data_IF_654343074654
#
_entry.id   IF_654343074654
#
_cell.length_a   1.000
_cell.length_b   1.000
_cell.length_c   1.000
_cell.angle_alpha   90.00
_cell.angle_beta   90.00
_cell.angle_gamma   90.00
#
_symmetry.space_group_name_H-M   'P 1'
#
loop_
_entity.id
_entity.type
_entity.pdbx_description
1 polymer ?
#
# COMPACT_ATOMS: atom_id res chain seq x y z
N UNK A 1 2.15 9.49 20.49
CA UNK A 1 1.64 7.76 20.58
C UNK A 1 1.30 7.44 19.73
N UNK A 2 2.11 6.40 18.73
CA UNK A 2 2.61 5.69 17.56
C UNK A 2 1.48 4.88 17.80
N UNK A 3 0.37 4.92 16.89
CA UNK A 3 -0.35 3.56 16.29
C UNK A 3 -0.40 2.98 15.62
N UNK A 4 -0.85 1.92 15.39
CA UNK A 4 -0.21 0.60 14.30
C UNK A 4 -1.23 -0.52 14.36
N UNK A 5 -2.06 -0.58 13.15
CA UNK A 5 -2.42 -1.46 12.40
C UNK A 5 -2.04 -3.09 11.83
N UNK A 6 -2.81 -4.26 11.92
CA UNK A 6 -2.41 -5.43 11.39
C UNK A 6 -2.99 -5.72 10.43
N UNK A 7 -2.30 -5.82 9.03
CA UNK A 7 -2.84 -6.20 7.98
C UNK A 7 -2.40 -7.49 7.50
N UNK A 8 -3.49 -8.12 6.62
CA UNK A 8 -2.66 -9.14 5.99
C UNK A 8 -2.40 -9.19 4.57
N UNK A 9 -1.10 -10.00 4.58
CA UNK A 9 -1.17 -10.14 2.83
C UNK A 9 -1.78 -11.13 2.32
N UNK A 10 -2.57 -10.60 1.47
CA UNK A 10 -3.37 -11.47 0.29
C UNK A 10 -2.70 -12.25 -0.45
N UNK A 11 -3.18 -12.83 -1.27
CA UNK A 11 -2.57 -13.48 -2.34
C UNK A 11 -3.52 -12.69 -3.89
N UNK A 12 -3.07 -12.10 -4.97
CA UNK A 12 -3.70 -11.41 -5.81
C UNK A 12 -3.49 -12.59 -7.01
N UNK A 13 -4.39 -13.28 -7.78
CA UNK A 13 -4.30 -13.57 -8.85
C UNK A 13 -4.50 -12.73 -10.20
N UNK A 14 -3.47 -12.69 -10.77
CA UNK A 14 -3.49 -12.33 -12.40
C UNK A 14 -3.19 -13.11 -13.05
N UNK A 15 -4.26 -12.91 -13.77
CA UNK A 15 -4.23 -13.42 -15.17
C UNK A 15 -4.16 -13.25 -16.57
N UNK A 16 -2.85 -13.42 -16.88
CA UNK A 16 -2.51 -12.88 -18.69
C UNK A 16 -2.94 -13.91 -19.55
N UNK A 17 -3.19 -13.96 -20.88
CA UNK A 17 -3.46 -14.54 -22.08
C UNK A 17 -3.29 -15.85 -21.69
N UNK A 18 -1.88 -16.05 -21.27
CA UNK A 18 -0.96 -17.29 -21.13
C UNK A 18 -0.77 -18.11 -19.97
N UNK A 19 -0.90 -17.43 -18.53
CA UNK A 19 -0.01 -17.89 -17.43
C UNK A 19 -1.04 -17.52 -16.37
N UNK A 20 -0.77 -17.77 -15.40
CA UNK A 20 -1.24 -17.41 -13.62
C UNK A 20 0.06 -16.97 -13.17
N UNK A 21 -0.18 -15.58 -12.56
CA UNK A 21 0.41 -15.19 -11.69
C UNK A 21 0.01 -15.10 -10.35
N UNK A 22 0.94 -14.92 -9.10
CA UNK A 22 0.09 -15.13 -8.09
C UNK A 22 0.88 -14.01 -6.87
N UNK A 23 0.60 -12.97 -7.06
CA UNK A 23 1.63 -11.89 -6.13
C UNK A 23 0.79 -11.03 -5.02
N UNK A 24 1.71 -11.10 -4.08
CA UNK A 24 1.42 -10.79 -2.59
C UNK A 24 0.64 -9.21 -2.81
N UNK A 25 -0.14 -9.08 -1.82
CA UNK A 25 -1.09 -7.69 -1.66
C UNK A 25 -0.94 -7.29 -0.49
N UNK A 26 -1.07 -6.12 -0.10
CA UNK A 26 -1.53 -5.14 1.18
C UNK A 26 -2.71 -4.58 0.70
N UNK A 27 -3.52 -4.36 1.35
CA UNK A 27 -4.82 -3.25 0.97
C UNK A 27 -4.90 -1.92 2.08
N UNK A 28 -4.83 -1.12 1.76
CA UNK A 28 -4.35 0.23 2.76
C UNK A 28 -5.55 0.91 2.16
N UNK A 29 -6.83 0.96 2.74
CA UNK A 29 -7.97 1.79 2.96
C UNK A 29 -8.57 2.05 3.79
N UNK A 30 -9.33 3.37 3.67
CA UNK A 30 -10.27 3.58 4.80
C UNK A 30 -9.91 5.06 5.52
N UNK A 31 -10.80 5.66 5.98
CA UNK A 31 -11.07 6.70 6.35
C UNK A 31 -9.38 7.30 7.04
N UNK A 32 -9.29 6.43 7.76
CA UNK A 32 -7.84 6.44 8.44
C UNK A 32 -6.56 7.07 8.04
N UNK A 33 -7.06 6.66 6.59
CA UNK A 33 -5.66 7.40 5.48
C UNK A 33 -5.57 9.10 5.84
N UNK A 34 -7.21 9.34 5.54
CA UNK A 34 -7.01 10.63 5.40
C UNK A 34 -7.01 11.26 6.42
N UNK A 35 -7.23 10.83 7.85
CA UNK A 35 -6.60 11.58 8.74
C UNK A 35 -5.56 11.70 8.95
N UNK A 36 -4.27 11.08 8.33
CA UNK A 36 -3.31 11.03 8.44
C UNK A 36 -2.68 11.96 7.37
N UNK A 37 -3.24 12.20 6.67
CA UNK A 37 -3.20 13.49 5.37
C UNK A 37 -3.26 13.10 4.19
N UNK A 38 -3.16 11.51 3.83
CA UNK A 38 -3.52 10.88 2.55
C UNK A 38 -4.76 11.16 2.21
N UNK A 39 -4.76 11.50 0.97
CA UNK A 39 -5.93 12.54 0.54
C UNK A 39 -6.04 11.61 -1.09
N UNK A 40 -7.24 11.83 -1.51
CA UNK A 40 -7.40 10.97 -2.91
C UNK A 40 -6.37 12.39 -3.95
N UNK A 41 -6.19 11.40 -5.11
CA UNK A 41 -5.44 12.33 -5.88
C UNK A 41 -4.07 12.47 -5.78
N UNK A 42 -3.54 12.47 -4.64
CA UNK A 42 -2.36 12.84 -4.17
C UNK A 42 -1.07 11.71 -4.58
N UNK A 43 -0.07 11.71 -4.73
CA UNK A 43 0.90 10.56 -5.10
C UNK A 43 1.49 10.10 -3.90
N UNK A 44 2.28 8.97 -3.24
CA UNK A 44 2.67 8.71 -2.22
C UNK A 44 4.24 8.02 -2.94
N UNK A 45 5.18 8.30 -2.40
CA UNK A 45 6.25 7.14 -2.12
C UNK A 45 6.14 6.11 -1.05
N UNK A 46 6.82 5.34 -1.65
CA UNK A 46 7.20 3.89 -0.96
C UNK A 46 8.47 3.71 -1.01
N UNK A 47 8.84 3.40 -0.12
CA UNK A 47 10.61 3.24 0.34
C UNK A 47 10.57 1.27 0.49
N UNK A 48 11.37 1.09 -0.04
CA UNK A 48 11.03 -0.50 0.06
C UNK A 48 12.53 -0.87 0.46
N UNK A 49 12.35 -1.85 2.14
CA UNK A 49 13.07 -2.56 2.64
C UNK A 49 12.82 -3.58 2.94
N UNK A 50 13.99 -4.74 3.03
CA UNK A 50 13.44 -6.13 3.82
C UNK A 50 12.56 -6.06 5.01
N UNK A 51 11.41 -6.63 4.77
CA UNK A 51 10.50 -6.50 5.54
C UNK A 51 9.60 -5.39 6.05
N UNK A 52 9.91 -4.29 5.32
CA UNK A 52 9.92 -2.72 6.01
C UNK A 52 9.16 -2.37 4.89
N UNK A 53 7.93 -1.73 4.45
CA UNK A 53 7.74 -0.53 3.74
C UNK A 53 7.31 0.95 4.38
N UNK A 54 7.73 1.61 3.68
CA UNK A 54 7.93 3.08 4.52
C UNK A 54 7.18 4.36 3.07
N UNK A 55 5.66 4.45 3.86
CA UNK A 55 4.89 5.02 2.97
C UNK A 55 4.54 6.40 3.03
N UNK A 56 4.94 7.95 2.40
CA UNK A 56 4.93 9.01 2.99
C UNK A 56 4.23 9.84 1.76
N UNK A 57 3.48 11.09 1.67
CA UNK A 57 2.81 11.71 0.92
C UNK A 57 4.37 12.51 0.17
N UNK A 58 3.82 12.09 -1.00
CA UNK A 58 4.78 13.03 -2.19
C UNK A 58 4.53 14.48 -2.13
N UNK A 59 5.28 15.11 -1.30
CA UNK A 59 4.85 16.61 -1.48
C UNK A 59 5.32 17.74 -2.67
N UNK A 60 6.42 16.90 -3.42
CA UNK A 60 7.30 17.07 -4.52
C UNK A 60 6.30 17.19 -5.94
N UNK A 61 5.40 16.22 -5.86
CA UNK A 61 4.80 15.82 -7.41
C UNK A 61 3.78 17.05 -7.48
#
# INVERSE_FOLDING_TARGET
MKRFRKLKVYAKFRSRRWDYTVVPEIRLEGNWLKELGFKEGQQVRVEQEKNRLVITVDKDS
#
